data_IF_570044934173
#
_entry.id   IF_570044934173
#
_cell.length_a   1.000
_cell.length_b   1.000
_cell.length_c   1.000
_cell.angle_alpha   90.00
_cell.angle_beta   90.00
_cell.angle_gamma   90.00
#
_symmetry.space_group_name_H-M   'P 1'
#
loop_
_entity.id
_entity.type
_entity.pdbx_description
1 polymer ?
#
# COMPACT_ATOMS: atom_id res chain seq x y z
N UNK A 1 -10.08 5.48 18.62
CA UNK A 1 -9.15 4.89 19.77
C UNK A 1 -9.30 3.64 19.74
N UNK A 2 -7.65 2.98 19.14
CA UNK A 2 -7.31 1.88 19.44
C UNK A 2 -6.79 1.27 20.83
N UNK A 3 -7.35 0.59 21.25
CA UNK A 3 -7.40 0.29 22.55
C UNK A 3 -6.84 -1.05 22.45
N UNK A 4 -5.27 -1.24 23.09
CA UNK A 4 -4.90 -2.31 23.18
C UNK A 4 -5.30 -3.47 23.76
N UNK A 5 -4.78 -4.93 23.40
CA UNK A 5 -5.88 -6.18 23.88
C UNK A 5 -5.79 -6.23 25.20
N UNK A 6 -4.77 -6.39 26.31
CA UNK A 6 -4.72 -6.61 27.25
C UNK A 6 -5.82 -5.16 28.19
N UNK A 7 -5.53 -4.25 27.73
CA UNK A 7 -6.25 -3.04 27.56
C UNK A 7 -8.22 -3.25 28.02
N UNK A 8 -8.21 -3.55 26.61
CA UNK A 8 -9.40 -3.76 26.12
C UNK A 8 -10.46 -4.97 27.13
N UNK A 9 -9.77 -6.43 26.80
CA UNK A 9 -10.11 -7.19 28.01
C UNK A 9 -10.16 -7.00 29.27
N UNK A 10 -9.86 -6.01 29.74
CA UNK A 10 -10.75 -5.58 31.28
C UNK A 10 -11.69 -5.18 31.11
N UNK A 11 -11.60 -3.83 30.44
CA UNK A 11 -12.62 -3.08 29.58
C UNK A 11 -13.91 -3.81 29.68
N UNK A 12 -13.66 -4.81 28.84
CA UNK A 12 -15.17 -5.70 28.80
C UNK A 12 -15.62 -6.54 29.67
N UNK A 13 -14.72 -6.62 30.25
CA UNK A 13 -15.39 -7.61 31.78
C UNK A 13 -15.59 -6.56 32.95
N UNK A 14 -15.56 -5.22 32.43
CA UNK A 14 -15.82 -4.32 33.56
C UNK A 14 -17.21 -3.72 33.18
N UNK A 15 -17.09 -3.53 31.81
CA UNK A 15 -18.64 -3.67 30.93
C UNK A 15 -19.88 -4.25 31.07
N UNK A 16 -19.68 -5.63 31.36
CA UNK A 16 -20.21 -6.85 31.91
C UNK A 16 -20.67 -7.05 33.10
N UNK A 17 -19.15 -6.78 34.34
CA UNK A 17 -19.79 -6.91 35.54
C UNK A 17 -20.19 -5.88 36.02
N UNK A 18 -20.31 -5.08 35.50
CA UNK A 18 -21.59 -3.70 35.91
C UNK A 18 -22.84 -4.10 35.14
N UNK A 19 -23.40 -4.90 34.45
CA UNK A 19 -24.74 -5.31 33.81
C UNK A 19 -24.58 -4.53 32.51
N UNK A 20 -23.90 -3.56 31.97
CA UNK A 20 -23.78 -2.57 30.57
C UNK A 20 -24.35 -3.98 29.60
N UNK A 21 -25.12 -3.82 28.69
CA UNK A 21 -25.52 -4.41 27.26
C UNK A 21 -24.08 -3.78 26.59
N UNK A 22 -23.98 -4.37 25.83
CA UNK A 22 -22.48 -4.07 24.65
C UNK A 22 -22.57 -5.02 23.71
N UNK A 23 -22.17 -4.48 22.20
CA UNK A 23 -21.52 -5.28 21.50
C UNK A 23 -20.33 -4.88 21.08
N UNK A 24 -19.02 -6.07 20.55
CA UNK A 24 -17.95 -5.46 19.76
C UNK A 24 -18.09 -5.12 18.48
N UNK A 25 -17.36 -4.18 18.07
CA UNK A 25 -17.45 -3.85 16.68
C UNK A 25 -16.16 -3.88 16.29
N UNK A 26 -15.65 -5.41 15.16
CA UNK A 26 -14.26 -5.04 14.44
C UNK A 26 -13.42 -5.60 15.53
N UNK A 27 -13.51 -6.56 16.71
CA UNK A 27 -12.62 -7.00 17.47
C UNK A 27 -13.99 -8.07 17.99
N UNK A 28 -13.67 -9.59 18.83
CA UNK A 28 -14.31 -10.42 19.33
C UNK A 28 -12.99 -10.69 20.49
N UNK A 29 -13.83 -11.33 22.01
CA UNK A 29 -13.21 -11.70 23.01
C UNK A 29 -13.67 -13.10 22.93
N UNK A 30 -14.43 -13.67 21.76
CA UNK A 30 -14.94 -14.60 21.68
C UNK A 30 -15.80 -15.12 22.69
N UNK A 31 -16.88 -14.64 23.45
CA UNK A 31 -17.56 -14.22 24.58
C UNK A 31 -18.83 -13.30 24.21
N UNK A 32 -18.60 -11.92 23.89
CA UNK A 32 -19.41 -11.10 23.86
C UNK A 32 -20.15 -11.35 22.48
N UNK A 33 -21.05 -10.56 22.10
CA UNK A 33 -22.02 -10.32 20.66
C UNK A 33 -21.39 -9.25 20.19
N UNK A 34 -20.31 -9.86 18.77
CA UNK A 34 -19.80 -9.22 18.04
C UNK A 34 -19.92 -8.86 16.83
N UNK A 35 -19.87 -7.96 15.98
CA UNK A 35 -19.90 -7.98 14.57
C UNK A 35 -18.16 -7.61 14.08
N UNK A 36 -17.71 -8.61 13.55
CA UNK A 36 -16.10 -8.87 12.99
C UNK A 36 -16.29 -8.73 11.45
N UNK A 37 -15.21 -8.78 10.66
CA UNK A 37 -15.06 -9.43 9.44
C UNK A 37 -13.86 -10.40 9.24
N UNK A 38 -14.21 -11.72 8.25
CA UNK A 38 -13.28 -12.60 8.43
C UNK A 38 -11.96 -11.79 7.52
N UNK A 39 -10.89 -11.84 8.33
CA UNK A 39 -9.86 -11.14 7.83
C UNK A 39 -9.00 -12.13 6.87
N UNK A 40 -9.17 -13.40 7.60
CA UNK A 40 -8.14 -14.28 6.76
C UNK A 40 -8.71 -14.63 4.96
N UNK A 41 -10.30 -14.71 5.19
CA UNK A 41 -10.45 -14.80 3.53
C UNK A 41 -10.48 -13.57 2.96
N UNK A 42 -10.07 -12.38 3.63
CA UNK A 42 -10.20 -11.34 3.03
C UNK A 42 -8.10 -11.17 2.59
N UNK A 43 -7.90 -11.65 3.13
CA UNK A 43 -6.31 -11.34 2.85
C UNK A 43 -5.86 -12.56 2.25
N UNK A 44 -6.39 -13.28 2.02
CA UNK A 44 -6.45 -14.74 0.94
C UNK A 44 -7.02 -13.68 -0.10
N UNK A 45 -7.92 -13.55 -0.12
CA UNK A 45 -8.87 -12.75 -1.79
C UNK A 45 -7.72 -11.82 -2.03
N UNK A 46 -6.88 -10.84 -1.16
CA UNK A 46 -5.98 -10.18 -1.83
C UNK A 46 -4.91 -11.07 -1.78
N UNK A 47 -4.33 -11.68 -1.67
CA UNK A 47 -2.93 -12.19 -2.17
C UNK A 47 -3.19 -12.67 -3.54
N UNK A 48 -4.35 -13.96 -3.19
CA UNK A 48 -4.54 -14.80 -4.45
C UNK A 48 -4.88 -13.50 -5.91
N UNK A 49 -5.15 -12.44 -6.07
CA UNK A 49 -5.87 -11.80 -6.36
C UNK A 49 -4.23 -11.45 -7.51
N UNK A 50 -3.49 -10.96 -6.93
CA UNK A 50 -2.34 -10.48 -7.11
C UNK A 50 -1.37 -11.62 -7.50
N UNK A 51 -1.69 -12.65 -7.17
CA UNK A 51 -1.36 -14.02 -7.51
C UNK A 51 -1.95 -14.54 -9.01
N UNK A 52 -2.70 -14.31 -9.08
CA UNK A 52 -3.79 -14.43 -10.16
C UNK A 52 -3.28 -13.44 -11.61
N UNK A 53 -2.92 -11.55 -11.46
CA UNK A 53 -2.21 -11.30 -12.03
C UNK A 53 -0.52 -12.16 -12.40
N UNK A 54 -0.20 -12.76 -12.14
CA UNK A 54 1.25 -13.73 -12.38
C UNK A 54 2.08 -13.03 -11.23
N UNK A 55 1.90 -12.23 -10.48
CA UNK A 55 2.73 -12.11 -9.11
C UNK A 55 3.12 -13.00 -8.33
N UNK A 56 4.74 -13.46 -7.96
CA UNK A 56 4.87 -14.79 -7.17
C UNK A 56 5.62 -14.16 -6.13
N UNK A 57 6.76 -13.35 -6.22
CA UNK A 57 7.21 -12.64 -5.03
C UNK A 57 6.54 -11.14 -4.80
N UNK A 58 5.72 -11.29 -3.65
CA UNK A 58 4.86 -10.48 -3.07
C UNK A 58 4.78 -10.55 -2.23
N UNK A 59 5.37 -8.77 -1.77
CA UNK A 59 5.50 -8.48 -0.31
C UNK A 59 4.48 -8.03 0.82
N UNK A 60 4.10 -8.75 1.66
CA UNK A 60 3.10 -8.11 2.95
C UNK A 60 3.94 -7.51 4.18
N UNK A 61 3.17 -6.08 3.88
CA UNK A 61 3.32 -5.45 5.36
C UNK A 61 2.25 -5.83 5.74
N UNK A 62 2.38 -5.55 7.61
CA UNK A 62 2.22 -6.24 8.74
C UNK A 62 1.59 -5.01 9.67
N UNK A 63 0.19 -5.02 10.38
CA UNK A 63 0.32 -4.19 11.40
C UNK A 63 0.54 -4.60 12.63
N UNK A 64 0.33 -3.52 13.99
CA UNK A 64 1.42 -4.92 14.55
C UNK A 64 0.62 -5.40 15.54
N UNK A 65 1.36 -6.16 16.27
CA UNK A 65 0.96 -7.83 16.99
C UNK A 65 0.11 -7.99 17.26
N UNK A 66 -0.13 -7.07 18.39
CA UNK A 66 -1.42 -6.81 19.28
C UNK A 66 -2.52 -6.28 18.66
N UNK A 67 -2.91 -6.50 17.31
CA UNK A 67 -3.85 -6.29 16.45
C UNK A 67 -4.47 -7.99 16.52
N UNK A 68 -5.76 -8.00 16.45
CA UNK A 68 -6.27 -9.03 16.65
C UNK A 68 -6.15 -9.86 14.87
N UNK A 69 -5.97 -9.03 13.77
CA UNK A 69 -5.84 -9.41 12.43
C UNK A 69 -3.98 -9.83 12.49
N UNK A 70 -3.50 -9.68 12.95
CA UNK A 70 -1.92 -9.86 12.84
C UNK A 70 -1.90 -11.47 13.15
N UNK A 71 -2.20 -12.25 13.73
CA UNK A 71 -2.19 -13.96 13.90
C UNK A 71 -2.50 -14.65 12.84
N UNK A 72 -3.61 -14.17 12.16
CA UNK A 72 -4.55 -15.16 10.91
C UNK A 72 -4.18 -14.44 9.61
N UNK A 73 -3.66 -13.54 9.69
CA UNK A 73 -3.13 -12.40 8.39
C UNK A 73 -2.40 -13.24 7.23
N UNK A 74 -1.41 -14.15 8.25
CA UNK A 74 -0.25 -15.08 7.37
C UNK A 74 -0.91 -16.19 7.12
N UNK A 75 -1.93 -16.77 7.61
CA UNK A 75 -2.56 -18.11 7.43
C UNK A 75 -3.30 -17.89 5.64
N UNK A 76 -4.16 -16.74 5.39
CA UNK A 76 -4.84 -16.55 4.12
C UNK A 76 -3.87 -16.35 3.49
N UNK A 77 -2.71 -15.48 3.31
CA UNK A 77 -1.76 -15.15 2.51
C UNK A 77 -1.04 -16.24 2.21
N UNK A 78 -0.87 -17.36 3.19
CA UNK A 78 0.04 -18.48 2.70
C UNK A 78 -0.67 -19.50 2.19
N UNK A 79 -2.07 -19.82 2.48
CA UNK A 79 -2.86 -20.66 1.79
C UNK A 79 -2.73 -20.05 0.22
N UNK A 80 -2.86 -18.51 -0.16
CA UNK A 80 -3.40 -18.03 -1.63
C UNK A 80 -1.99 -18.49 -2.25
N UNK A 81 -1.10 -18.33 -1.94
CA UNK A 81 0.52 -18.49 -2.41
C UNK A 81 0.65 -20.03 -2.37
N UNK A 82 0.39 -20.81 -1.36
CA UNK A 82 0.33 -22.08 -1.47
C UNK A 82 -0.42 -22.96 -2.74
N UNK A 83 -1.31 -22.60 -2.67
CA UNK A 83 -2.54 -23.00 -3.77
C UNK A 83 -1.81 -22.34 -5.46
N UNK A 84 -0.96 -21.34 -5.33
CA UNK A 84 -0.34 -21.49 -6.67
C UNK A 84 0.95 -21.77 -7.23
N UNK A 85 1.19 -22.51 -5.83
CA UNK A 85 2.31 -23.33 -6.04
C UNK A 85 3.87 -22.45 -5.99
N UNK A 86 3.30 -20.99 -5.06
CA UNK A 86 4.62 -19.98 -4.96
C UNK A 86 4.82 -20.67 -2.99
N UNK A 87 6.24 -19.95 -3.14
CA UNK A 87 6.20 -20.45 -1.17
C UNK A 87 6.19 -18.95 -0.67
N UNK A 88 5.75 -19.05 0.38
CA UNK A 88 5.43 -18.07 1.28
C UNK A 88 6.88 -17.90 1.71
N UNK A 89 7.18 -16.89 1.35
CA UNK A 89 9.07 -16.14 1.90
C UNK A 89 8.52 -15.81 3.07
N UNK A 90 9.38 -15.75 4.49
CA UNK A 90 9.09 -14.77 5.36
C UNK A 90 9.86 -13.44 5.30
N UNK A 91 10.98 -13.72 4.57
CA UNK A 91 11.43 -12.78 4.09
C UNK A 91 10.87 -11.20 3.41
N UNK A 92 9.69 -11.90 2.58
CA UNK A 92 9.05 -10.96 2.23
C UNK A 92 7.78 -10.11 3.10
N UNK A 93 8.02 -10.26 4.27
CA UNK A 93 7.00 -9.90 5.57
C UNK A 93 7.46 -8.65 6.44
N UNK A 94 7.20 -7.81 6.12
CA UNK A 94 7.42 -6.62 7.61
C UNK A 94 6.49 -6.14 8.28
N UNK A 95 6.76 -4.72 8.48
CA UNK A 95 6.01 -4.35 9.48
C UNK A 95 5.99 -4.29 11.00
N UNK A 96 4.83 -4.14 11.52
CA UNK A 96 4.66 -3.74 12.92
C UNK A 96 4.13 -2.98 13.24
N UNK A 97 3.69 -1.70 12.81
CA UNK A 97 3.26 -0.35 12.98
C UNK A 97 2.07 0.24 12.49
N UNK A 98 1.33 0.93 12.81
CA UNK A 98 0.04 1.65 11.61
C UNK A 98 0.40 2.79 10.83
N UNK A 99 1.75 3.10 11.31
CA UNK A 99 2.26 4.29 10.34
C UNK A 99 2.64 4.49 9.01
N UNK A 100 2.33 5.67 8.30
CA UNK A 100 2.96 5.29 7.46
C UNK A 100 4.06 5.33 7.16
N UNK A 101 5.11 6.09 7.73
CA UNK A 101 6.65 5.60 8.23
C UNK A 101 7.09 4.52 8.06
N UNK A 102 6.52 3.75 8.80
CA UNK A 102 6.94 2.55 8.98
C UNK A 102 6.46 1.85 8.13
N UNK A 103 5.36 2.00 7.35
CA UNK A 103 5.42 1.16 6.09
C UNK A 103 6.34 1.58 4.90
N UNK A 104 6.74 2.84 4.56
CA UNK A 104 7.64 3.16 3.90
C UNK A 104 9.19 2.76 3.86
N UNK A 105 9.74 2.57 5.77
CA UNK A 105 11.14 1.47 5.54
C UNK A 105 10.60 0.65 5.58
N UNK A 106 9.55 -0.25 5.97
CA UNK A 106 9.48 -1.23 5.28
C UNK A 106 10.05 -2.10 3.68
N UNK A 107 8.76 -0.97 3.40
CA UNK A 107 9.03 -1.29 1.73
C UNK A 107 10.24 -0.92 1.26
N UNK A 108 10.65 0.02 1.60
CA UNK A 108 12.34 0.97 1.47
C UNK A 108 13.16 -0.68 1.38
N UNK A 109 13.85 -0.82 2.60
CA UNK A 109 14.05 -2.50 2.73
C UNK A 109 13.51 -3.48 1.89
N UNK A 110 12.73 -3.93 1.60
CA UNK A 110 12.44 -5.09 0.74
C UNK A 110 12.87 -4.66 -0.48
N UNK A 111 12.57 -3.43 -1.29
CA UNK A 111 12.81 -3.10 -3.11
C UNK A 111 14.38 -2.60 -2.92
N UNK A 112 15.08 -3.19 -1.95
CA UNK A 112 16.58 -3.12 -1.97
C UNK A 112 16.90 -4.60 -2.19
N UNK A 113 16.04 -5.42 -1.99
CA UNK A 113 16.56 -7.13 -1.74
C UNK A 113 17.38 -7.28 -3.16
N UNK A 114 18.53 -8.26 -3.47
CA UNK A 114 19.12 -8.68 -4.82
C UNK A 114 17.85 -9.06 -5.65
N UNK A 115 16.71 -9.44 -5.14
CA UNK A 115 15.10 -10.04 -5.92
C UNK A 115 14.52 -9.10 -5.33
N UNK A 116 14.05 -8.33 -5.59
CA UNK A 116 12.90 -7.31 -5.14
C UNK A 116 11.17 -7.82 -5.40
N UNK A 117 10.60 -7.49 -4.40
CA UNK A 117 8.86 -7.67 -4.79
C UNK A 117 8.40 -6.88 -5.97
N UNK A 118 6.90 -7.88 -6.49
CA UNK A 118 6.69 -6.79 -7.79
C UNK A 118 5.62 -6.88 -7.67
N UNK A 119 4.72 -7.17 -6.29
CA UNK A 119 3.63 -6.55 -6.06
C UNK A 119 3.62 -6.22 -4.13
N UNK A 120 2.94 -5.97 -3.55
CA UNK A 120 2.41 -5.24 -1.91
C UNK A 120 1.31 -5.47 -1.53
N UNK A 121 1.20 -5.93 -0.75
CA UNK A 121 -0.68 -6.11 0.04
C UNK A 121 0.31 -6.09 1.08
N UNK A 122 -0.46 -4.78 1.54
CA UNK A 122 -0.38 -4.05 2.88
C UNK A 122 -1.69 -3.82 3.67
N UNK A 123 -1.57 -4.25 4.83
CA UNK A 123 -2.79 -4.75 5.85
C UNK A 123 -3.74 -3.38 6.05
N UNK A 124 -3.20 -2.55 6.33
CA UNK A 124 -3.51 -0.98 6.11
C UNK A 124 -3.65 -0.08 5.29
N UNK A 125 -4.27 1.07 5.02
CA UNK A 125 -4.25 2.07 4.09
C UNK A 125 -2.92 2.64 4.62
N UNK A 126 -2.34 3.31 5.79
CA UNK A 126 -1.29 3.64 6.29
C UNK A 126 -0.20 2.78 6.05
N UNK A 127 -0.08 1.41 5.57
CA UNK A 127 1.25 1.00 5.25
C UNK A 127 1.33 0.85 3.70
N UNK A 128 0.01 0.88 2.78
CA UNK A 128 -0.12 0.95 1.61
C UNK A 128 0.37 2.37 0.97
N UNK A 129 0.22 3.43 1.90
CA UNK A 129 0.75 4.98 1.65
C UNK A 129 1.95 5.20 1.26
N UNK A 130 2.86 4.24 2.66
CA UNK A 130 3.95 4.37 2.96
C UNK A 130 4.66 3.62 1.84
N UNK A 131 4.62 2.41 1.42
CA UNK A 131 4.92 1.70 0.48
C UNK A 131 4.83 2.41 -0.99
N UNK A 132 3.50 2.73 -1.44
CA UNK A 132 3.58 3.33 -2.56
C UNK A 132 4.21 5.32 -2.23
N UNK A 133 5.14 5.38 -1.71
CA UNK A 133 6.28 6.44 -0.97
C UNK A 133 7.34 6.20 -1.35
N UNK A 134 7.69 4.57 -0.56
CA UNK A 134 9.17 4.56 -0.72
C UNK A 134 9.08 3.88 -2.53
N UNK A 135 8.07 3.24 -3.18
CA UNK A 135 8.03 2.76 -4.70
C UNK A 135 8.10 4.23 -5.49
N UNK A 136 7.54 5.56 -5.20
CA UNK A 136 8.06 6.66 -6.05
C UNK A 136 8.94 7.24 -5.61
N UNK A 137 9.94 6.93 -4.62
CA UNK A 137 11.21 7.16 -4.23
C UNK A 137 11.93 6.67 -5.54
N UNK A 138 11.83 5.07 -5.42
CA UNK A 138 12.72 4.00 -6.43
C UNK A 138 12.40 4.56 -8.05
N UNK A 139 11.24 5.58 -8.41
CA UNK A 139 11.54 6.07 -9.79
C UNK A 139 9.98 5.04 -10.09
N UNK A 140 9.30 4.30 -9.49
CA UNK A 140 8.37 3.09 -9.61
C UNK A 140 7.08 3.76 -9.18
N UNK A 141 6.35 3.21 -10.70
CA UNK A 141 4.92 3.63 -10.31
C UNK A 141 3.96 2.40 -9.61
N UNK A 142 2.89 2.67 -8.82
CA UNK A 142 1.96 1.89 -8.31
C UNK A 142 1.02 1.40 -9.49
N UNK A 143 1.13 0.41 -10.23
CA UNK A 143 -0.08 0.15 -11.02
C UNK A 143 -1.26 0.51 -11.02
N UNK A 144 -1.45 1.67 -12.15
CA UNK A 144 -3.35 2.20 -12.57
C UNK A 144 -3.62 0.98 -13.43
N UNK A 145 -4.40 -0.24 -12.67
CA UNK A 145 -4.86 -1.36 -13.76
C UNK A 145 -6.19 -1.44 -12.91
N UNK A 146 -6.59 -0.56 -13.79
CA UNK A 146 -8.67 -1.07 -13.76
C UNK A 146 -8.59 -0.99 -15.36
N UNK A 147 -8.11 -1.71 -15.97
CA UNK A 147 -8.65 -2.03 -17.52
C UNK A 147 -7.34 -2.13 -18.30
N UNK A 148 -6.84 -2.89 -19.04
CA UNK A 148 -6.26 -3.18 -20.07
C UNK A 148 -4.45 -2.10 -20.42
N UNK A 149 -3.26 -2.60 -21.13
CA UNK A 149 -2.10 -2.39 -21.28
C UNK A 149 -1.13 -2.21 -20.14
N UNK A 150 -0.35 -3.42 -19.94
CA UNK A 150 0.78 -3.45 -19.10
C UNK A 150 1.96 -3.17 -20.16
N UNK A 151 2.10 -1.83 -19.59
CA UNK A 151 3.77 -1.44 -20.47
C UNK A 151 4.32 -1.23 -19.33
N UNK A 152 5.82 -2.40 -19.71
CA UNK A 152 7.04 -2.54 -19.49
C UNK A 152 8.04 -1.41 -19.90
N UNK A 153 8.48 -0.18 -19.24
CA UNK A 153 8.96 0.56 -19.65
C UNK A 153 10.74 -0.12 -19.25
N UNK A 154 11.32 -0.84 -20.27
CA UNK A 154 12.46 -1.19 -20.21
C UNK A 154 13.18 -0.01 -20.83
N UNK A 155 14.15 0.24 -20.17
CA UNK A 155 15.81 0.52 -21.14
C UNK A 155 15.96 2.11 -20.16
N UNK A 156 16.82 2.90 -19.92
CA UNK A 156 17.71 3.99 -19.89
C UNK A 156 19.19 3.47 -19.99
N UNK A 157 20.50 3.98 -20.34
CA UNK A 157 20.27 5.28 -21.37
C UNK A 157 21.52 4.73 -22.06
N UNK A 158 21.98 6.09 -22.71
CA UNK A 158 23.38 6.62 -22.25
C UNK A 158 23.71 8.02 -22.24
N UNK A 159 24.20 8.68 -21.44
CA UNK A 159 24.57 9.88 -21.12
C UNK A 159 25.80 10.41 -22.47
N UNK A 160 25.36 11.71 -22.61
CA UNK A 160 26.57 12.33 -23.41
C UNK A 160 26.31 13.94 -22.94
N UNK A 161 27.62 14.47 -22.78
CA UNK A 161 27.45 15.52 -22.21
C UNK A 161 27.86 16.86 -23.39
N UNK A 162 26.92 18.22 -23.34
CA UNK A 162 27.57 19.50 -23.10
C UNK A 162 26.30 20.58 -23.04
N UNK A 163 27.36 21.56 -22.13
CA UNK A 163 26.28 22.93 -22.57
C UNK A 163 25.84 23.60 -23.05
N UNK A 164 25.12 24.32 -23.12
CA UNK A 164 25.09 25.89 -23.65
C UNK A 164 23.60 26.24 -23.40
N UNK A 165 23.32 27.15 -22.89
CA UNK A 165 22.26 28.50 -22.47
C UNK A 165 22.19 29.37 -23.48
N UNK A 166 20.93 29.43 -23.82
CA UNK A 166 20.53 30.63 -24.70
C UNK A 166 19.46 30.58 -25.34
N UNK A 167 17.78 31.11 -25.00
CA UNK A 167 17.60 32.28 -25.14
C UNK A 167 16.41 32.60 -26.50
N UNK A 168 15.29 33.07 -26.22
CA UNK A 168 14.18 33.25 -27.07
C UNK A 168 14.65 34.54 -27.82
N UNK A 169 13.91 34.04 -29.02
CA UNK A 169 13.49 35.49 -29.98
C UNK A 169 12.64 36.10 -29.92
N UNK A 170 12.20 37.47 -29.41
CA UNK A 170 10.97 37.95 -30.27
C UNK A 170 11.17 38.73 -30.96
N UNK A 171 10.36 39.18 -31.99
CA UNK A 171 10.41 40.10 -33.06
C UNK A 171 10.10 39.43 -34.76
N UNK A 172 9.29 40.02 -35.24
CA UNK A 172 9.27 41.82 -35.54
C UNK A 172 8.31 42.40 -35.21
N UNK A 173 8.22 43.72 -35.20
CA UNK A 173 7.53 44.86 -35.10
C UNK A 173 7.16 45.04 -36.98
N UNK A 174 5.52 45.24 -37.22
CA UNK A 174 5.13 46.60 -38.05
C UNK A 174 4.02 47.07 -36.99
N UNK A 175 4.43 48.54 -37.18
CA UNK A 175 3.77 49.71 -37.48
C UNK A 175 3.12 50.51 -38.47
N UNK A 176 1.79 51.15 -38.83
CA UNK A 176 1.09 52.15 -39.44
C UNK A 176 -0.10 52.26 -39.10
N UNK A 177 -0.51 52.75 -38.84
CA UNK A 177 -1.03 54.31 -38.56
C UNK A 177 -2.87 54.03 -39.42
N UNK A 178 -3.53 54.59 -38.42
CA UNK A 178 -4.28 56.01 -38.44
C UNK A 178 -5.20 56.38 -39.58
N UNK A 179 -6.32 57.04 -39.08
CA UNK A 179 -7.51 57.27 -39.32
C UNK A 179 -8.49 56.71 -40.70
N UNK A 180 -9.72 56.21 -39.88
CA UNK A 180 -11.18 57.51 -40.43
C UNK A 180 -12.31 56.94 -40.31
N UNK A 181 -13.05 58.12 -38.95
CA UNK A 181 -15.23 57.28 -39.11
C UNK A 181 -15.17 57.67 -40.17
N UNK A 182 -16.42 57.18 -40.67
CA UNK A 182 -17.95 57.78 -39.39
C UNK A 182 -18.75 56.79 -39.71
N UNK A 183 -20.10 56.52 -39.16
CA UNK A 183 -20.90 57.33 -38.75
C UNK A 183 -21.09 56.64 -37.57
#
# INVERSE_FOLDING_TARGET
>A
MIIPRPTFDCFVEELSASGIRHVLALRTDGISPSATTDDELGDYLAVQHLADLGHRRIEIIRGPEYAPSAVHLLDGARRALGEGGDEFSPELVAGGSFSVEAGEKSAEALLELRRPPTATFAVTDHAAIGAMTAAARQGLRACRRLGRGVQRHSGRPPSTDHPQQRSCPAGPHRAEERRHAPR
#
